data_IF_708256278008
#
_entry.id   IF_708256278008
#
_cell.length_a   1.000
_cell.length_b   1.000
_cell.length_c   1.000
_cell.angle_alpha   90.00
_cell.angle_beta   90.00
_cell.angle_gamma   90.00
#
_symmetry.space_group_name_H-M   'P 1'
#
loop_
_entity.id
_entity.type
_entity.pdbx_description
1 polymer ?
#
# COMPACT_ATOMS: atom_id res chain seq x y z
N UNK A 1 -31.30 -11.76 -11.65
CA UNK A 1 -30.01 -11.19 -10.82
C UNK A 1 -29.24 -12.03 -11.38
N UNK A 2 -28.52 -11.81 -12.11
CA UNK A 2 -27.57 -12.95 -12.88
C UNK A 2 -25.98 -12.35 -12.00
N UNK A 3 -25.49 -13.45 -11.73
CA UNK A 3 -24.16 -13.19 -10.93
C UNK A 3 -23.17 -12.54 -12.50
N UNK A 4 -22.92 -11.11 -11.97
CA UNK A 4 -21.62 -10.36 -13.35
C UNK A 4 -20.58 -10.20 -12.18
N UNK A 5 -19.95 -11.09 -11.33
CA UNK A 5 -18.72 -11.16 -10.93
C UNK A 5 -17.87 -11.24 -11.50
N UNK A 6 -18.12 -10.58 -13.03
CA UNK A 6 -16.48 -10.61 -13.86
C UNK A 6 -15.85 -10.24 -12.96
N UNK A 7 -14.40 -11.64 -13.14
CA UNK A 7 -13.21 -10.98 -12.74
C UNK A 7 -12.69 -9.80 -13.39
N UNK A 8 -12.27 -8.71 -12.85
CA UNK A 8 -11.36 -7.69 -13.45
C UNK A 8 -10.48 -8.28 -14.94
N UNK A 9 -10.23 -7.65 -15.84
CA UNK A 9 -9.43 -8.46 -16.98
C UNK A 9 -8.12 -8.33 -16.37
N UNK A 10 -7.58 -9.20 -16.68
CA UNK A 10 -6.26 -9.68 -16.22
C UNK A 10 -5.08 -9.03 -16.05
N UNK A 11 -4.50 -7.92 -15.40
CA UNK A 11 -3.25 -7.24 -15.73
C UNK A 11 -2.69 -8.40 -15.92
N UNK A 12 -1.97 -8.12 -16.78
CA UNK A 12 -0.61 -8.63 -16.84
C UNK A 12 0.68 -8.55 -15.33
N UNK A 13 1.27 -9.30 -15.43
CA UNK A 13 2.26 -9.48 -14.08
C UNK A 13 2.92 -8.18 -13.99
N UNK A 14 2.52 -7.78 -12.58
CA UNK A 14 3.45 -6.55 -12.37
C UNK A 14 5.01 -6.28 -12.26
N UNK A 15 5.29 -7.65 -11.73
CA UNK A 15 6.86 -7.99 -11.52
C UNK A 15 7.08 -7.70 -9.50
N UNK A 16 7.41 -6.12 -9.98
CA UNK A 16 7.46 -5.53 -8.31
C UNK A 16 6.75 -4.06 -8.60
N UNK A 17 7.07 -3.36 -7.20
CA UNK A 17 6.35 -2.04 -6.74
C UNK A 17 6.81 -1.67 -5.70
N UNK A 18 7.26 -0.40 -5.01
CA UNK A 18 7.17 0.12 -3.51
C UNK A 18 5.84 0.61 -3.43
N UNK A 19 6.19 1.02 -2.00
CA UNK A 19 5.43 1.85 -1.02
C UNK A 19 6.38 2.72 -0.22
N UNK A 20 7.37 3.78 -1.17
CA UNK A 20 8.11 4.37 -0.38
C UNK A 20 7.62 5.62 -0.08
N UNK A 21 7.72 6.45 1.34
CA UNK A 21 7.82 7.88 1.17
C UNK A 21 8.92 8.38 1.24
N UNK A 22 9.43 9.21 0.91
CA UNK A 22 10.49 9.82 1.00
C UNK A 22 10.87 11.04 1.47
N UNK A 23 11.97 11.52 1.82
CA UNK A 23 12.46 12.41 2.77
C UNK A 23 12.63 13.93 1.79
N UNK A 24 12.33 13.81 0.18
CA UNK A 24 12.73 15.00 -0.28
C UNK A 24 12.27 16.18 -0.27
N UNK A 25 12.82 17.80 -0.08
CA UNK A 25 12.05 18.41 0.40
C UNK A 25 10.85 18.71 -0.73
N UNK A 26 11.61 18.81 -2.15
CA UNK A 26 11.31 19.09 -3.45
C UNK A 26 9.98 18.17 -4.28
N UNK A 27 9.06 18.22 -4.61
CA UNK A 27 8.35 17.11 -5.85
C UNK A 27 9.31 16.29 -6.88
N UNK A 28 10.07 17.23 -7.56
CA UNK A 28 10.47 17.51 -8.67
C UNK A 28 11.91 16.33 -8.71
N UNK A 29 12.34 16.83 -7.00
CA UNK A 29 13.45 15.96 -6.74
C UNK A 29 13.17 14.37 -6.58
N UNK A 30 12.32 14.08 -5.66
CA UNK A 30 11.41 13.12 -5.46
C UNK A 30 11.11 12.16 -6.42
N UNK A 31 10.48 12.50 -7.80
CA UNK A 31 9.98 12.08 -9.14
C UNK A 31 11.25 11.22 -9.71
N UNK A 32 12.69 12.18 -9.73
CA UNK A 32 13.21 11.81 -10.24
C UNK A 32 14.00 10.66 -9.49
N UNK A 33 14.38 10.99 -8.79
CA UNK A 33 14.57 9.67 -7.72
C UNK A 33 14.01 8.40 -8.13
N UNK A 34 12.71 8.70 -8.29
CA UNK A 34 11.18 7.41 -8.22
C UNK A 34 11.94 6.62 -9.67
N UNK A 35 12.28 7.39 -10.71
CA UNK A 35 12.27 7.22 -11.87
C UNK A 35 13.68 6.38 -12.23
N UNK A 36 14.67 7.28 -11.87
CA UNK A 36 15.91 6.30 -11.81
C UNK A 36 16.08 5.13 -11.11
N UNK A 37 15.29 4.41 -9.67
CA UNK A 37 15.63 3.40 -9.36
C UNK A 37 14.29 2.74 -9.90
N UNK A 38 13.83 2.74 -10.57
CA UNK A 38 12.27 1.80 -11.09
C UNK A 38 12.51 1.92 -12.91
N UNK A 39 12.48 2.74 -12.92
CA UNK A 39 12.67 2.49 -14.54
C UNK A 39 13.75 3.19 -15.32
N UNK A 40 15.18 3.93 -15.00
CA UNK A 40 16.03 4.23 -15.54
C UNK A 40 16.92 3.31 -14.93
N UNK A 41 17.03 1.93 -15.52
CA UNK A 41 18.02 0.59 -14.78
C UNK A 41 17.70 -0.44 -16.11
N UNK A 42 18.74 -0.86 -15.98
CA UNK A 42 19.12 -2.25 -17.13
C UNK A 42 19.01 -3.12 -17.31
N UNK A 43 17.96 -2.72 -15.90
CA UNK A 43 17.75 -4.76 -15.65
C UNK A 43 16.35 -5.56 -16.01
N UNK A 44 16.33 -6.38 -16.81
CA UNK A 44 15.04 -6.53 -17.52
C UNK A 44 14.25 -7.79 -16.40
N UNK A 45 12.72 -7.47 -15.71
CA UNK A 45 12.13 -7.55 -14.85
C UNK A 45 11.29 -9.04 -15.76
N UNK A 46 10.73 -8.99 -17.09
CA UNK A 46 10.02 -9.33 -18.31
C UNK A 46 8.66 -8.60 -17.98
N UNK A 47 8.83 -7.39 -17.77
CA UNK A 47 7.12 -6.32 -18.02
C UNK A 47 7.71 -5.23 -17.40
N UNK A 48 6.94 -4.42 -18.04
CA UNK A 48 6.94 -2.66 -17.98
C UNK A 48 7.24 -2.42 -16.50
N UNK A 49 7.59 -1.54 -15.93
CA UNK A 49 7.98 -1.19 -14.82
C UNK A 49 6.73 -0.69 -14.55
N UNK A 50 6.56 -0.83 -12.78
CA UNK A 50 5.49 0.17 -11.96
C UNK A 50 6.37 0.71 -10.88
N UNK A 51 6.01 3.14 -11.97
CA UNK A 51 6.16 3.65 -11.10
C UNK A 51 5.44 3.82 -9.86
N UNK A 52 5.70 3.82 -8.91
CA UNK A 52 5.07 4.48 -7.43
C UNK A 52 4.50 5.67 -7.55
N UNK A 53 3.86 6.70 -7.22
CA UNK A 53 3.35 7.78 -7.43
C UNK A 53 4.41 8.38 -6.60
N UNK A 54 5.07 8.77 -6.68
CA UNK A 54 5.67 9.88 -5.44
C UNK A 54 4.71 10.15 -4.10
N UNK A 55 5.83 10.17 -2.76
CA UNK A 55 5.23 10.57 -1.66
C UNK A 55 6.21 11.16 -0.95
N UNK A 56 7.01 12.13 -0.50
CA UNK A 56 7.41 13.15 0.27
C UNK A 56 6.77 14.00 1.00
N UNK A 57 7.58 14.40 2.00
CA UNK A 57 7.44 15.52 2.84
C UNK A 57 5.90 15.22 3.10
N UNK A 58 4.78 16.80 3.15
CA UNK A 58 3.59 16.71 3.63
C UNK A 58 2.64 15.46 3.36
N UNK A 59 2.84 14.71 2.12
CA UNK A 59 2.24 13.73 1.53
C UNK A 59 2.67 12.73 2.29
N UNK A 60 3.81 12.39 3.05
CA UNK A 60 3.57 11.04 3.48
C UNK A 60 2.48 10.61 3.91
N UNK A 61 1.59 11.41 4.71
CA UNK A 61 0.43 10.43 4.96
C UNK A 61 -0.95 10.50 4.06
N UNK A 62 -1.13 8.90 3.57
CA UNK A 62 -1.79 8.33 3.17
C UNK A 62 -3.28 9.08 3.04
N UNK A 63 -3.78 9.05 4.37
CA UNK A 63 -5.28 9.64 4.67
C UNK A 63 -5.16 10.85 3.92
N UNK A 64 -4.74 11.74 4.39
CA UNK A 64 -4.33 13.42 4.28
C UNK A 64 -4.85 13.35 2.80
N UNK A 65 -3.88 12.85 2.20
CA UNK A 65 -3.47 12.91 0.49
C UNK A 65 -4.92 11.72 -0.21
N UNK A 66 -5.26 11.38 0.18
CA UNK A 66 -6.68 10.23 -0.48
C UNK A 66 -7.99 11.46 -0.02
N UNK A 67 -8.09 12.19 1.25
CA UNK A 67 -8.88 12.89 1.20
C UNK A 67 -9.04 14.19 0.48
N UNK A 68 -7.62 14.66 0.15
CA UNK A 68 -7.16 15.95 -0.89
C UNK A 68 -7.90 15.44 -2.57
N UNK A 69 -7.25 14.03 -2.73
CA UNK A 69 -8.38 13.06 -4.11
C UNK A 69 -9.40 13.94 -3.72
N UNK A 70 -10.02 13.03 -2.78
CA UNK A 70 -11.49 13.09 -2.72
C UNK A 70 -12.40 14.32 -2.29
N UNK A 71 -12.02 15.50 -2.84
CA UNK A 71 -11.99 16.64 -2.07
C UNK A 71 -12.94 16.88 -0.94
N UNK A 72 -12.46 15.88 0.05
CA UNK A 72 -13.07 16.24 1.35
C UNK A 72 -12.04 17.08 2.93
N UNK A 73 -12.57 17.82 2.85
CA UNK A 73 -11.69 18.98 3.57
C UNK A 73 -11.42 18.05 5.06
N UNK A 74 -10.69 18.11 5.69
CA UNK A 74 -10.09 17.65 6.82
C UNK A 74 -8.96 18.62 7.49
N UNK A 75 -8.79 18.85 9.11
CA UNK A 75 -8.48 19.32 9.64
C UNK A 75 -7.03 18.53 10.71
N UNK A 76 -6.09 19.03 11.01
CA UNK A 76 -5.52 18.24 11.79
C UNK A 76 -6.31 18.25 13.48
N UNK A 77 -6.12 17.41 14.05
CA UNK A 77 -6.64 17.12 15.48
C UNK A 77 -5.68 16.32 16.37
N UNK A 78 -5.93 16.32 17.81
CA UNK A 78 -4.56 15.75 18.45
C UNK A 78 -5.01 14.62 18.71
N UNK A 79 -5.96 13.74 18.16
CA UNK A 79 -6.24 12.41 17.35
C UNK A 79 -5.88 11.95 16.17
N UNK A 80 -5.89 12.75 15.60
CA UNK A 80 -5.58 12.73 14.11
C UNK A 80 -6.09 13.40 12.41
N UNK A 81 -6.95 13.21 12.26
CA UNK A 81 -7.89 13.75 11.31
C UNK A 81 -9.22 13.67 11.90
N UNK A 82 -9.59 15.11 11.46
CA UNK A 82 -11.26 15.58 11.28
C UNK A 82 -11.88 16.60 10.18
N UNK A 83 -12.87 15.70 9.51
CA UNK A 83 -13.65 16.13 8.29
C UNK A 83 -14.41 17.53 9.18
N UNK A 84 -14.16 18.60 8.17
CA UNK A 84 -14.73 20.04 8.27
C UNK A 84 -15.32 20.38 7.05
N UNK A 85 -16.62 20.99 7.52
CA UNK A 85 -17.10 21.62 6.37
C UNK A 85 -17.03 22.70 5.59
N UNK A 86 -15.52 23.00 5.42
CA UNK A 86 -14.96 23.64 4.72
C UNK A 86 -13.21 23.74 4.39
N UNK A 87 -12.84 23.84 3.52
CA UNK A 87 -11.45 24.02 3.60
C UNK A 87 -10.22 24.38 4.70
N UNK A 88 -9.31 23.65 5.47
CA UNK A 88 -9.31 23.89 6.25
C UNK A 88 -7.54 24.45 5.80
N UNK A 89 -6.64 24.95 6.52
CA UNK A 89 -5.43 25.47 5.90
C UNK A 89 -4.94 23.78 5.69
N UNK A 90 -4.92 22.97 6.54
CA UNK A 90 -4.32 21.87 5.83
C UNK A 90 -4.89 21.17 4.49
N UNK A 91 -6.07 20.82 4.60
CA UNK A 91 -6.55 20.69 2.91
C UNK A 91 -5.78 21.41 2.31
N UNK A 92 -6.17 23.04 2.27
CA UNK A 92 -5.39 24.22 1.16
C UNK A 92 -3.85 24.03 0.91
N UNK A 93 -3.42 23.27 1.79
CA UNK A 93 -2.28 23.33 1.81
C UNK A 93 -1.73 21.60 1.23
N UNK A 94 -2.44 20.61 1.30
CA UNK A 94 -2.22 19.16 0.71
C UNK A 94 -2.80 19.38 -1.06
N UNK A 95 -4.15 20.42 -1.31
CA UNK A 95 -4.66 20.31 -2.35
C UNK A 95 -3.59 21.56 -3.20
N UNK A 96 -2.25 21.98 -2.79
CA UNK A 96 -1.64 22.68 -3.50
C UNK A 96 -0.62 21.39 -3.56
N UNK A 97 -0.14 20.93 -2.67
CA UNK A 97 0.77 19.86 -3.17
C UNK A 97 0.45 18.57 -4.37
N UNK A 98 -1.06 18.28 -4.47
CA UNK A 98 -0.97 17.41 -5.26
C UNK A 98 -1.37 18.09 -6.70
N UNK A 99 -1.75 19.46 -7.01
CA UNK A 99 -1.01 20.34 -8.07
C UNK A 99 -0.12 19.89 -8.24
N UNK A 100 0.86 20.54 -7.44
CA UNK A 100 1.80 20.62 -7.79
C UNK A 100 2.96 19.20 -8.03
N UNK A 101 2.48 18.28 -7.65
CA UNK A 101 2.83 17.06 -7.78
C UNK A 101 2.48 16.64 -9.51
N UNK A 102 0.78 16.53 -9.93
CA UNK A 102 0.46 16.46 -10.83
C UNK A 102 0.79 17.01 -12.22
N UNK A 103 1.27 18.15 -11.73
CA UNK A 103 2.04 19.30 -12.81
C UNK A 103 3.49 18.55 -13.00
N UNK A 104 4.37 18.37 -12.20
CA UNK A 104 5.61 17.87 -12.24
C UNK A 104 5.90 16.13 -12.66
N UNK A 105 4.59 15.46 -12.58
CA UNK A 105 4.55 14.04 -12.49
C UNK A 105 4.22 14.52 -14.56
N UNK A 106 3.72 15.50 -14.96
CA UNK A 106 3.21 15.64 -16.23
C UNK A 106 4.55 15.96 -16.90
N UNK A 107 4.76 16.66 -16.44
CA UNK A 107 6.58 17.35 -17.28
C UNK A 107 7.30 16.36 -17.08
N UNK A 108 7.48 15.47 -15.94
CA UNK A 108 8.52 14.69 -16.02
C UNK A 108 8.55 12.68 -16.56
N UNK A 109 7.03 12.70 -16.46
CA UNK A 109 6.90 10.99 -16.69
C UNK A 109 6.49 10.86 -17.96
N UNK A 110 5.35 12.10 -18.51
CA UNK A 110 5.12 11.56 -19.85
C UNK A 110 5.57 10.99 -20.91
N UNK A 111 4.79 10.06 -21.39
CA UNK A 111 5.71 9.09 -22.16
C UNK A 111 6.71 7.99 -22.06
N UNK A 112 7.39 8.31 -20.78
CA UNK A 112 8.57 7.43 -20.38
C UNK A 112 8.26 6.20 -18.89
N UNK A 113 6.59 6.16 -18.85
CA UNK A 113 6.27 5.60 -18.07
C UNK A 113 5.34 4.36 -18.39
N UNK A 114 4.76 3.58 -18.38
CA UNK A 114 3.95 2.60 -18.96
C UNK A 114 2.94 2.44 -17.88
N UNK A 115 3.38 2.32 -16.66
CA UNK A 115 2.45 1.92 -15.68
C UNK A 115 2.54 2.76 -14.38
N UNK A 116 1.78 3.42 -13.81
CA UNK A 116 1.89 4.04 -12.72
C UNK A 116 1.13 3.65 -11.40
N UNK A 117 1.37 3.38 -10.12
CA UNK A 117 0.59 2.83 -9.42
C UNK A 117 0.50 3.91 -8.21
N UNK A 118 -0.74 4.15 -8.06
CA UNK A 118 -1.63 4.88 -7.03
C UNK A 118 -1.94 4.59 -5.88
N UNK A 119 -1.03 4.91 -4.71
CA UNK A 119 -1.62 4.56 -3.60
C UNK A 119 -2.72 5.36 -3.00
N UNK A 120 -3.62 4.71 -1.74
CA UNK A 120 -4.71 5.44 -1.86
C UNK A 120 -5.10 4.84 -0.50
N UNK A 121 -5.57 5.34 0.78
CA UNK A 121 -6.28 5.10 2.25
C UNK A 121 -8.00 4.53 1.58
N UNK A 122 -7.89 3.30 1.22
CA UNK A 122 -9.16 2.74 1.57
C UNK A 122 -10.53 3.23 2.44
N UNK A 123 -11.97 2.77 1.68
CA UNK A 123 -12.75 3.78 3.09
C UNK A 123 -12.58 2.98 4.38
N UNK A 124 -12.60 1.87 4.47
CA UNK A 124 -12.74 1.58 5.87
C UNK A 124 -11.98 1.98 6.74
N UNK A 125 -10.31 2.30 6.50
CA UNK A 125 -9.45 3.05 6.70
C UNK A 125 -9.46 4.16 7.42
N UNK A 126 -10.08 4.81 6.06
CA UNK A 126 -10.21 6.33 6.20
C UNK A 126 -11.49 6.34 7.59
N UNK A 127 -13.15 5.53 7.41
CA UNK A 127 -13.79 5.93 8.59
C UNK A 127 -13.32 5.57 9.55
N UNK A 128 -12.60 4.53 9.69
CA UNK A 128 -12.11 4.33 11.11
C UNK A 128 -11.03 5.33 11.95
N UNK A 129 -10.27 6.03 10.88
CA UNK A 129 -9.22 7.00 11.39
C UNK A 129 -9.67 8.50 11.47
N UNK A 130 -10.72 8.79 10.32
CA UNK A 130 -11.01 10.40 10.30
C UNK A 130 -12.07 10.24 10.98
N UNK A 131 -12.18 11.58 12.23
CA UNK A 131 -13.18 12.08 12.44
C UNK A 131 -14.66 12.83 12.48
N UNK A 132 -15.54 12.77 12.19
CA UNK A 132 -16.80 13.75 12.16
C UNK A 132 -17.29 14.02 13.67
N UNK A 133 -17.17 14.91 13.99
CA UNK A 133 -18.26 15.44 15.32
C UNK A 133 -17.79 14.63 16.37
N UNK A 134 -15.84 14.63 16.96
CA UNK A 134 -16.00 13.69 17.97
C UNK A 134 -15.31 12.34 17.74
N UNK A 135 -16.01 11.47 16.86
CA UNK A 135 -16.05 10.10 17.05
C UNK A 135 -15.75 9.50 15.29
N UNK A 136 -15.31 8.25 14.97
CA UNK A 136 -14.78 7.91 13.66
C UNK A 136 -15.76 8.09 12.87
N UNK A 137 -15.70 8.68 11.49
CA UNK A 137 -16.64 8.72 10.87
C UNK A 137 -17.34 7.69 10.39
N UNK A 138 -16.69 6.22 10.47
CA UNK A 138 -17.49 4.65 10.65
C UNK A 138 -18.84 4.76 11.92
N UNK A 139 -18.84 5.69 12.51
CA UNK A 139 -19.86 5.68 13.44
C UNK A 139 -21.27 6.10 13.08
N UNK A 140 -20.82 6.77 11.62
CA UNK A 140 -22.42 8.04 11.53
C UNK A 140 -22.31 7.03 9.96
N UNK A 141 -23.35 5.84 9.68
CA UNK A 141 -23.58 5.37 8.70
C UNK A 141 -23.72 5.88 7.20
N UNK A 142 -24.51 6.87 7.18
CA UNK A 142 -24.69 8.35 6.60
C UNK A 142 -23.09 8.84 5.66
N UNK A 143 -22.87 9.38 6.63
CA UNK A 143 -21.56 10.29 6.43
C UNK A 143 -20.58 8.92 6.01
N UNK A 144 -20.57 8.12 6.74
CA UNK A 144 -18.99 7.35 6.19
C UNK A 144 -19.34 6.40 4.99
N UNK A 145 -21.06 6.20 4.53
CA UNK A 145 -21.30 6.15 3.04
C UNK A 145 -20.75 6.96 1.85
N UNK A 146 -21.24 8.49 2.90
CA UNK A 146 -21.01 9.73 1.85
C UNK A 146 -19.19 9.71 1.48
N UNK A 147 -18.72 9.92 2.08
CA UNK A 147 -16.89 9.78 2.00
C UNK A 147 -16.50 8.81 1.55
N UNK A 148 -16.85 7.52 1.79
CA UNK A 148 -16.83 5.83 0.57
C UNK A 148 -16.68 6.77 -0.67
N UNK A 149 -18.29 7.33 -1.33
CA UNK A 149 -18.43 7.35 -2.65
C UNK A 149 -17.62 8.67 -2.92
N UNK A 150 -17.21 9.98 -2.36
CA UNK A 150 -16.30 10.94 -2.79
C UNK A 150 -15.18 10.31 -2.84
N UNK A 151 -14.46 9.43 -1.86
CA UNK A 151 -12.86 8.81 -2.18
C UNK A 151 -13.17 7.71 -3.18
N UNK A 152 -14.12 6.78 -3.80
CA UNK A 152 -13.83 6.52 -5.24
C UNK A 152 -13.68 7.29 -6.43
N UNK A 153 -14.69 8.63 -5.92
CA UNK A 153 -15.19 9.32 -7.03
C UNK A 153 -13.48 10.68 -7.00
N UNK A 154 -13.13 11.00 -6.17
CA UNK A 154 -11.87 11.47 -6.36
C UNK A 154 -10.60 10.71 -6.92
N UNK A 155 -10.90 9.59 -6.23
CA UNK A 155 -9.60 8.37 -7.25
C UNK A 155 -9.94 7.65 -8.23
N UNK A 156 -11.23 8.03 -9.14
CA UNK A 156 -11.32 7.70 -10.49
C UNK A 156 -10.56 9.08 -11.23
N UNK A 157 -11.00 10.51 -10.74
CA UNK A 157 -10.63 11.46 -11.49
C UNK A 157 -9.56 11.80 -11.08
N UNK A 158 -8.54 11.52 -10.39
CA UNK A 158 -6.97 11.80 -10.35
C UNK A 158 -6.30 10.80 -10.91
N UNK A 159 -6.67 9.52 -11.17
CA UNK A 159 -6.24 8.21 -11.52
C UNK A 159 -6.39 8.65 -13.35
N UNK A 160 -7.67 9.14 -14.04
CA UNK A 160 -7.92 9.10 -14.94
C UNK A 160 -6.97 10.56 -15.71
N UNK A 161 -6.99 11.45 -14.83
CA UNK A 161 -6.30 12.58 -15.19
C UNK A 161 -4.66 12.57 -15.45
N UNK A 162 -4.39 11.61 -14.13
CA UNK A 162 -2.93 11.17 -14.67
C UNK A 162 -2.74 10.21 -16.10
N UNK A 163 -3.60 9.25 -16.04
CA UNK A 163 -3.14 8.18 -16.77
C UNK A 163 -3.51 9.29 -18.61
N UNK A 164 -4.68 9.97 -18.35
CA UNK A 164 -4.81 10.62 -19.90
C UNK A 164 -3.34 11.77 -19.98
N UNK A 165 -2.91 12.33 -18.95
CA UNK A 165 -1.40 13.31 -18.88
C UNK A 165 -0.43 12.27 -19.53
N UNK A 166 -0.03 10.96 -18.80
CA UNK A 166 0.80 10.22 -18.82
C UNK A 166 1.37 9.60 -20.23
N UNK A 167 -0.19 9.41 -20.66
CA UNK A 167 -0.34 7.90 -21.39
C UNK A 167 0.05 6.55 -20.79
N UNK A 168 -0.49 6.07 -19.70
CA UNK A 168 -0.01 5.00 -18.78
C UNK A 168 -1.07 4.72 -18.01
N UNK A 169 -0.91 3.37 -18.08
CA UNK A 169 -1.79 2.49 -17.42
C UNK A 169 -1.55 3.04 -15.71
N UNK A 170 -2.79 2.97 -15.28
CA UNK A 170 -3.26 3.44 -13.53
C UNK A 170 -3.49 2.23 -12.96
N UNK A 171 -2.74 1.71 -11.86
CA UNK A 171 -3.33 0.89 -11.06
C UNK A 171 -3.50 1.57 -9.48
N UNK A 172 -4.43 0.70 -8.80
CA UNK A 172 -4.70 1.59 -7.64
C UNK A 172 -4.15 0.49 -6.49
N UNK A 173 -3.19 1.11 -5.66
CA UNK A 173 -3.18 0.52 -4.49
C UNK A 173 -3.93 0.75 -2.88
N UNK A 174 -4.63 -0.32 -2.85
CA UNK A 174 -6.15 0.31 -1.85
C UNK A 174 -5.37 -0.09 -0.82
N UNK A 175 -4.94 0.66 0.13
CA UNK A 175 -4.45 0.60 1.50
C UNK A 175 -5.74 0.43 2.64
N UNK A 176 -5.48 -0.44 3.40
CA UNK A 176 -6.66 -1.30 4.25
C UNK A 176 -6.17 -1.66 5.65
N UNK A 177 -5.58 -1.02 6.37
CA UNK A 177 -4.70 -1.26 8.00
C UNK A 177 -4.92 -1.71 8.95
N UNK A 178 -6.72 -0.56 8.88
CA UNK A 178 -7.72 -0.40 9.91
C UNK A 178 -8.42 -1.29 10.08
N UNK A 179 -8.43 -2.42 8.81
CA UNK A 179 -9.89 -3.36 8.28
C UNK A 179 -10.33 -4.38 9.50
N UNK A 180 -9.10 -4.87 9.99
CA UNK A 180 -8.81 -6.09 10.96
C UNK A 180 -10.09 -5.32 12.34
N UNK A 181 -9.24 -4.08 12.45
CA UNK A 181 -9.93 -3.63 14.13
C UNK A 181 -11.43 -3.09 13.46
N UNK A 182 -12.07 -3.13 12.31
CA UNK A 182 -13.09 -2.88 11.86
C UNK A 182 -14.22 -3.66 12.09
N UNK A 183 -13.80 -4.75 11.38
CA UNK A 183 -14.55 -6.81 11.38
C UNK A 183 -14.77 -6.93 12.91
N UNK A 184 -13.35 -6.25 13.96
CA UNK A 184 -13.20 -6.35 15.47
C UNK A 184 -13.99 -5.67 16.30
N UNK A 185 -14.11 -4.47 15.70
CA UNK A 185 -15.23 -3.23 16.01
C UNK A 185 -13.73 -2.52 16.45
N UNK A 186 -14.66 -1.42 16.79
CA UNK A 186 -13.41 -0.08 17.15
C UNK A 186 -14.02 0.78 18.80
N UNK A 187 -12.91 0.77 19.15
CA UNK A 187 -13.25 1.66 20.80
C UNK A 187 -13.65 2.78 19.92
N UNK A 188 -14.08 3.35 20.41
CA UNK A 188 -14.52 5.01 20.64
C UNK A 188 -14.25 6.47 21.97
N UNK A 189 -14.43 7.20 22.12
CA UNK A 189 -13.70 8.20 22.24
C UNK A 189 -14.23 8.30 24.66
N UNK A 190 -15.24 7.05 24.48
CA UNK A 190 -15.35 6.22 26.00
C UNK A 190 -15.23 4.70 26.12
N UNK A 191 -14.77 4.27 27.05
CA UNK A 191 -14.62 3.22 27.75
C UNK A 191 -16.04 2.10 27.47
N UNK A 192 -17.28 2.85 27.35
CA UNK A 192 -18.31 2.03 27.20
C UNK A 192 -19.19 2.70 25.88
N UNK A 193 -18.58 2.78 25.13
CA UNK A 193 -19.15 3.57 23.62
C UNK A 193 -17.90 2.82 22.58
N UNK A 194 -18.58 1.99 22.29
CA UNK A 194 -18.03 1.05 20.89
C UNK A 194 -18.08 1.04 19.50
N UNK A 195 -17.61 1.39 18.78
CA UNK A 195 -18.08 1.13 17.15
C UNK A 195 -18.75 -0.35 17.25
N UNK A 196 -19.85 -0.82 16.96
CA UNK A 196 -19.88 -2.50 16.91
C UNK A 196 -19.06 -3.11 15.53
N UNK A 197 -18.48 -4.27 15.89
CA UNK A 197 -17.80 -5.04 14.66
C UNK A 197 -19.12 -5.38 13.20
N UNK A 198 -18.08 -4.52 12.00
CA UNK A 198 -18.91 -4.74 10.75
C UNK A 198 -18.62 -6.27 10.04
N UNK A 199 -19.70 -6.77 9.72
CA UNK A 199 -20.08 -8.22 9.05
C UNK A 199 -19.15 -7.58 7.50
N UNK A 200 -18.14 -9.11 7.17
CA UNK A 200 -17.56 -9.15 6.26
C UNK A 200 -17.88 -8.79 4.53
N UNK A 201 -19.65 -8.85 4.43
CA UNK A 201 -20.30 -9.22 3.48
C UNK A 201 -20.73 -7.19 3.24
N UNK A 202 -20.77 -6.71 4.26
CA UNK A 202 -20.27 -5.10 4.34
C UNK A 202 -19.56 -4.49 3.61
N UNK A 203 -18.30 -5.13 4.13
CA UNK A 203 -16.72 -4.95 3.94
C UNK A 203 -16.70 -4.88 2.61
N UNK A 204 -17.20 -6.03 1.64
CA UNK A 204 -16.74 -6.29 0.32
C UNK A 204 -17.49 -5.55 -0.52
N UNK A 205 -18.80 -5.14 0.38
CA UNK A 205 -20.00 -4.64 -0.95
C UNK A 205 -19.31 -3.09 -0.82
N UNK A 206 -18.52 -2.65 0.18
CA UNK A 206 -18.10 -1.09 -0.08
C UNK A 206 -16.90 -1.23 -1.20
N UNK A 207 -16.07 -2.03 -0.87
CA UNK A 207 -14.64 -2.59 -1.84
C UNK A 207 -15.16 -2.84 -3.17
N UNK A 208 -16.20 -3.39 -3.46
CA UNK A 208 -16.82 -3.98 -4.93
C UNK A 208 -17.23 -2.79 -5.75
N UNK A 209 -18.19 -1.70 -4.48
CA UNK A 209 -18.30 -0.09 -4.77
C UNK A 209 -17.43 0.67 -5.38
N UNK A 210 -16.02 0.80 -4.63
CA UNK A 210 -14.86 1.89 -4.88
C UNK A 210 -14.17 0.75 -6.01
N UNK A 211 -14.23 -0.38 -5.86
CA UNK A 211 -13.57 -0.56 -7.24
C UNK A 211 -14.75 -0.69 -8.60
N UNK A 212 -15.57 -0.53 -8.76
CA UNK A 212 -16.80 -0.31 -9.87
C UNK A 212 -16.39 1.52 -9.68
N UNK A 213 -16.26 2.64 -9.19
CA UNK A 213 -16.38 3.60 -9.09
C UNK A 213 -15.04 4.19 -9.71
N UNK A 214 -13.76 3.39 -9.28
CA UNK A 214 -12.33 3.66 -9.96
C UNK A 214 -12.20 3.36 -11.62
N UNK A 215 -12.56 2.05 -11.19
CA UNK A 215 -12.56 1.26 -12.82
C UNK A 215 -11.33 0.76 -13.35
N UNK A 216 -10.66 0.44 -12.52
CA UNK A 216 -9.09 0.36 -12.66
C UNK A 216 -8.98 -0.59 -12.21
N UNK A 217 -7.84 -1.88 -12.62
CA UNK A 217 -7.15 -2.30 -11.59
C UNK A 217 -6.94 -1.99 -10.16
N UNK A 218 -6.96 -2.92 -9.58
CA UNK A 218 -6.74 -2.56 -7.37
C UNK A 218 -6.13 -3.63 -7.20
N UNK A 219 -5.20 -3.27 -6.23
CA UNK A 219 -4.28 -4.07 -5.20
C UNK A 219 -4.87 -3.71 -4.19
N UNK A 220 -4.85 -4.87 -3.45
CA UNK A 220 -5.38 -4.49 -1.41
C UNK A 220 -4.37 -4.96 -0.69
N UNK A 221 -3.44 -3.92 0.51
CA UNK A 221 -2.83 -4.02 1.19
C UNK A 221 -3.34 -3.49 2.10
N UNK A 222 -3.18 -4.59 3.01
CA UNK A 222 -3.99 -4.61 4.51
C UNK A 222 -3.52 -4.05 5.80
N UNK A 223 -1.45 -3.95 5.42
CA UNK A 223 -0.80 -3.50 6.32
C UNK A 223 -0.08 -4.93 7.36
N UNK A 224 -1.07 -6.24 7.07
CA UNK A 224 -1.22 -6.93 8.36
C UNK A 224 -0.95 -8.40 7.91
N UNK A 225 -1.54 -9.29 8.14
CA UNK A 225 -1.32 -11.03 7.65
C UNK A 225 -3.03 -11.09 7.44
N UNK A 226 -3.26 -12.12 6.15
CA UNK A 226 -3.96 -12.30 5.76
C UNK A 226 -4.75 -13.25 6.45
N UNK A 227 -6.12 -13.36 6.93
CA UNK A 227 -7.06 -14.24 7.53
C UNK A 227 -7.94 -15.04 6.37
N UNK A 228 -8.80 -15.99 6.71
CA UNK A 228 -9.76 -16.56 6.03
C UNK A 228 -10.72 -15.44 5.37
N UNK A 229 -11.45 -14.47 5.94
CA UNK A 229 -12.16 -13.58 5.33
C UNK A 229 -11.31 -12.68 4.35
N UNK A 230 -10.23 -12.14 4.86
CA UNK A 230 -9.72 -10.97 3.80
C UNK A 230 -8.99 -12.27 2.65
N UNK A 231 -8.88 -13.37 2.48
CA UNK A 231 -8.55 -14.33 1.41
C UNK A 231 -9.53 -14.10 0.45
N UNK A 232 -10.89 -13.77 1.05
CA UNK A 232 -11.98 -13.94 -0.04
C UNK A 232 -12.39 -12.70 -0.76
N UNK A 233 -11.62 -11.76 0.00
CA UNK A 233 -11.99 -9.84 -0.72
C UNK A 233 -11.97 -10.00 -2.03
N UNK A 234 -13.24 -9.63 -3.07
CA UNK A 234 -13.51 -9.67 -4.09
C UNK A 234 -12.99 -8.99 -4.94
N UNK A 235 -12.42 -8.78 -6.59
CA UNK A 235 -12.31 -8.14 -7.69
C UNK A 235 -10.57 -7.45 -7.44
N UNK A 236 -9.79 -7.77 -6.17
CA UNK A 236 -8.52 -7.58 -6.32
C UNK A 236 -7.52 -8.39 -6.97
N UNK A 237 -6.82 -7.40 -8.00
CA UNK A 237 -6.11 -8.21 -8.47
C UNK A 237 -4.87 -9.10 -7.51
N UNK A 238 -4.47 -7.93 -6.95
CA UNK A 238 -3.14 -8.53 -6.04
C UNK A 238 -3.82 -8.86 -4.68
N UNK A 239 -3.57 -9.56 -3.88
CA UNK A 239 -3.49 -9.01 -2.14
C UNK A 239 -2.08 -9.24 -1.53
N UNK A 240 -1.88 -8.32 -1.01
CA UNK A 240 -0.62 -7.86 -0.47
C UNK A 240 -0.68 -9.15 0.88
N UNK A 241 0.44 -9.90 1.11
CA UNK A 241 0.95 -10.84 2.25
C UNK A 241 2.24 -10.52 2.81
N UNK A 242 2.70 -10.87 4.01
CA UNK A 242 3.92 -10.15 4.78
C UNK A 242 4.50 -11.42 4.36
N UNK A 243 5.73 -11.37 4.02
CA UNK A 243 6.76 -12.69 3.92
C UNK A 243 6.57 -13.48 5.55
N UNK A 244 6.95 -12.58 5.97
CA UNK A 244 6.39 -13.36 8.01
C UNK A 244 5.60 -14.35 7.99
N UNK A 245 4.08 -13.86 7.57
CA UNK A 245 2.92 -15.12 7.29
C UNK A 245 3.48 -16.00 7.05
N UNK A 246 4.51 -16.44 5.98
CA UNK A 246 4.36 -17.54 5.51
C UNK A 246 5.82 -18.30 6.00
N UNK A 247 5.99 -17.74 6.99
CA UNK A 247 7.08 -18.95 7.71
C UNK A 247 6.15 -19.99 8.88
N UNK A 248 4.90 -19.36 8.97
CA UNK A 248 3.79 -20.50 9.62
C UNK A 248 3.27 -21.48 8.66
N UNK A 249 3.05 -22.47 9.10
CA UNK A 249 2.13 -23.40 8.39
C UNK A 249 0.67 -23.24 8.20
N UNK A 250 0.26 -22.91 8.73
CA UNK A 250 -1.69 -21.79 8.71
C UNK A 250 -1.46 -20.69 7.56
N UNK A 251 -0.31 -20.11 7.88
CA UNK A 251 -0.18 -19.16 6.93
C UNK A 251 0.31 -20.04 5.17
N UNK A 252 0.94 -20.63 5.33
CA UNK A 252 1.37 -21.35 4.43
C UNK A 252 0.26 -21.94 3.40
N UNK A 253 -0.69 -22.81 4.39
CA UNK A 253 -1.77 -23.59 3.76
C UNK A 253 -3.17 -22.16 3.01
N UNK A 254 -3.00 -21.41 4.16
CA UNK A 254 -3.99 -20.48 3.55
C UNK A 254 -3.57 -19.26 2.16
N UNK A 255 -2.27 -18.98 2.29
CA UNK A 255 -1.93 -18.42 1.23
C UNK A 255 -1.83 -19.32 -0.14
N UNK A 256 -1.47 -20.78 0.27
CA UNK A 256 -1.48 -21.74 -0.98
C UNK A 256 -2.67 -22.29 -1.78
N UNK A 257 -3.94 -21.66 -0.63
CA UNK A 257 -5.27 -21.90 -0.90
C UNK A 257 -5.89 -20.67 -2.05
N UNK A 258 -5.27 -19.02 -1.61
CA UNK A 258 -5.56 -18.42 -2.54
C UNK A 258 -4.83 -18.55 -4.10
N UNK A 259 -3.92 -18.43 -3.99
CA UNK A 259 -2.74 -19.10 -5.12
C UNK A 259 -4.17 -20.01 -5.94
N UNK A 260 -4.10 -20.78 -5.25
CA UNK A 260 -4.91 -22.11 -6.08
C UNK A 260 -6.32 -21.83 -6.71
N UNK A 261 -6.83 -20.97 -5.99
CA UNK A 261 -7.99 -19.88 -6.19
C UNK A 261 -7.46 -19.11 -7.71
N UNK A 262 -6.02 -19.05 -8.12
CA UNK A 262 -5.58 -17.51 -8.83
C UNK A 262 -5.84 -16.51 -8.33
N UNK A 263 -5.80 -16.44 -7.19
CA UNK A 263 -5.69 -15.02 -6.49
C UNK A 263 -3.95 -14.63 -6.61
N UNK A 264 -4.10 -13.68 -7.54
CA UNK A 264 -2.26 -13.03 -7.46
C UNK A 264 -2.05 -12.55 -6.15
N UNK A 265 -0.77 -12.82 -5.31
CA UNK A 265 -0.37 -11.94 -4.38
C UNK A 265 0.86 -10.94 -4.52
N UNK A 266 1.09 -10.16 -4.04
CA UNK A 266 2.05 -9.10 -3.64
C UNK A 266 2.63 -9.78 -1.84
N UNK A 267 4.09 -10.26 -2.18
CA UNK A 267 4.81 -10.93 -1.52
C UNK A 267 5.92 -9.23 -1.19
N UNK A 268 5.17 -9.04 0.25
CA UNK A 268 6.12 -8.32 0.98
C UNK A 268 6.97 -8.21 1.71
N UNK A 269 8.07 -7.74 1.06
CA UNK A 269 9.66 -8.45 1.75
C UNK A 269 9.51 -8.35 2.91
N UNK A 270 10.09 -8.92 3.51
CA UNK A 270 10.70 -9.32 5.16
C UNK A 270 11.83 -7.91 5.72
N UNK A 271 11.69 -7.61 6.48
CA UNK A 271 12.32 -6.03 7.09
C UNK A 271 13.83 -6.59 7.83
N UNK A 272 13.38 -8.16 8.38
CA UNK A 272 14.71 -8.66 9.12
C UNK A 272 15.87 -8.84 8.37
N UNK A 273 17.18 -7.88 8.69
CA UNK A 273 18.80 -8.41 8.93
C UNK A 273 18.95 -9.53 9.76
N UNK A 274 19.81 -10.56 8.73
CA UNK A 274 20.10 -11.98 9.61
C UNK A 274 20.43 -11.54 11.23
N UNK A 275 19.64 -11.45 11.82
CA UNK A 275 20.13 -11.10 13.02
C UNK A 275 20.95 -12.48 13.90
N UNK A 276 22.48 -11.91 13.72
CA UNK A 276 23.17 -12.14 14.80
C UNK A 276 23.46 -12.61 16.05
N UNK A 277 23.15 -13.47 16.74
CA UNK A 277 22.32 -13.69 17.96
C UNK A 277 23.49 -12.70 19.04
N UNK A 278 22.18 -12.31 20.36
CA UNK A 278 22.76 -11.46 21.34
C UNK A 278 21.73 -11.40 22.03
N UNK A 279 22.14 -12.05 23.57
CA UNK A 279 21.26 -11.91 24.57
C UNK A 279 20.47 -11.17 25.22
N UNK A 280 18.94 -10.60 25.76
CA UNK A 280 18.56 -9.77 26.75
C UNK A 280 18.82 -9.30 27.89
N UNK A 281 18.99 -8.23 28.63
CA UNK A 281 19.20 -8.19 30.35
C UNK A 281 18.24 -6.89 30.25
N UNK A 282 17.09 -6.27 31.03
CA UNK A 282 16.18 -5.93 31.15
C UNK A 282 16.00 -4.50 31.76
N UNK A 283 15.54 -4.12 32.09
CA UNK A 283 15.29 -2.26 32.89
C UNK A 283 13.74 -1.95 32.32
N UNK A 284 12.81 -1.75 34.14
CA UNK A 284 11.75 -0.85 33.75
C UNK A 284 11.59 0.78 33.85
N UNK A 285 11.28 1.57 33.43
CA UNK A 285 10.82 2.91 33.92
C UNK A 285 9.24 3.66 33.22
N UNK A 286 8.49 3.83 34.10
CA UNK A 286 7.41 5.02 33.73
C UNK A 286 7.73 6.42 33.71
N UNK A 287 7.22 7.27 32.77
CA UNK A 287 6.96 8.41 33.10
C UNK A 287 5.96 8.82 32.12
N UNK A 288 4.90 9.55 32.42
CA UNK A 288 3.72 10.01 31.67
C UNK A 288 3.97 11.37 30.76
N UNK A 289 3.68 11.64 29.59
CA UNK A 289 4.15 12.55 28.50
C UNK A 289 3.00 12.89 27.31
N UNK A 290 2.58 13.73 26.93
CA UNK A 290 1.75 14.24 25.80
C UNK A 290 1.82 13.18 24.57
N UNK A 291 0.66 12.99 23.73
CA UNK A 291 1.02 12.70 22.76
C UNK A 291 1.19 13.62 21.79
N UNK A 292 2.44 13.66 21.05
CA UNK A 292 3.40 13.99 19.99
C UNK A 292 2.37 13.35 18.80
N UNK A 293 1.88 13.68 17.37
CA UNK A 293 1.58 12.59 16.71
C UNK A 293 2.65 11.83 16.40
N UNK A 294 2.03 10.07 16.79
CA UNK A 294 2.97 9.03 16.83
C UNK A 294 4.17 9.11 15.61
N UNK A 295 5.21 9.80 15.73
CA UNK A 295 6.83 9.70 15.62
C UNK A 295 6.73 7.88 15.68
N UNK A 296 6.80 6.69 15.27
CA UNK A 296 7.42 5.96 14.63
C UNK A 296 8.91 5.87 14.52
N UNK A 297 9.48 5.82 16.06
CA UNK A 297 10.89 5.76 16.19
C UNK A 297 11.00 4.20 14.96
N UNK A 298 11.87 4.96 14.09
CA UNK A 298 12.13 3.65 13.20
C UNK A 298 13.54 2.92 14.17
N UNK A 299 13.40 1.28 14.37
CA UNK A 299 13.59 0.98 14.33
C UNK A 299 15.09 1.06 12.99
N UNK A 300 16.09 1.54 13.65
CA UNK A 300 17.36 1.82 12.73
C UNK A 300 17.08 0.73 11.27
N UNK A 301 17.18 1.41 10.05
CA UNK A 301 16.88 0.50 9.21
C UNK A 301 18.50 -0.07 8.73
N UNK A 302 18.37 -1.31 8.41
CA UNK A 302 19.42 -1.80 7.97
C UNK A 302 20.31 -1.54 6.98
N UNK A 303 20.06 -0.67 6.27
CA UNK A 303 19.50 0.00 4.80
C UNK A 303 20.78 0.61 4.71
N UNK A 304 21.45 1.62 5.41
CA UNK A 304 22.35 2.50 5.23
C UNK A 304 23.78 2.28 4.87
N UNK A 305 24.47 0.95 4.99
CA UNK A 305 25.28 0.38 4.64
C UNK A 305 25.45 -0.89 3.50
N UNK A 306 24.35 -0.93 2.71
CA UNK A 306 24.76 -2.05 2.30
C UNK A 306 25.33 -2.63 0.50
N UNK A 307 26.17 -2.71 0.99
CA UNK A 307 26.96 -2.87 -0.75
C UNK A 307 26.35 -3.56 -1.61
N UNK A 308 26.61 -3.29 -3.17
CA UNK A 308 25.85 -3.93 -3.95
C UNK A 308 26.12 -5.62 -3.90
N UNK A 309 26.92 -6.09 -3.52
CA UNK A 309 27.05 -7.31 -3.66
C UNK A 309 26.00 -7.89 -2.22
N UNK A 310 25.80 -7.21 -1.19
CA UNK A 310 24.75 -7.37 -0.43
C UNK A 310 24.03 -7.09 -0.70
N UNK A 311 23.09 -6.68 -1.43
CA UNK A 311 21.93 -5.99 -1.94
C UNK A 311 21.39 -7.42 -2.81
N UNK A 312 22.04 -7.79 -4.06
CA UNK A 312 22.51 -9.05 -4.62
C UNK A 312 21.85 -10.57 -4.09
N UNK A 313 22.27 -10.58 -2.94
CA UNK A 313 22.57 -11.79 -1.86
C UNK A 313 21.25 -11.85 -1.02
N UNK A 314 21.02 -10.36 -0.72
CA UNK A 314 19.34 -9.91 0.18
C UNK A 314 18.80 -10.45 -1.43
N UNK A 315 18.53 -10.02 -1.99
CA UNK A 315 17.48 -10.54 -3.79
C UNK A 315 17.49 -12.34 -3.97
N UNK A 316 18.53 -12.49 -4.03
CA UNK A 316 18.38 -14.07 -3.62
C UNK A 316 17.91 -14.51 -2.99
N UNK A 317 17.88 -14.37 -1.67
CA UNK A 317 17.33 -15.24 -0.32
C UNK A 317 15.67 -14.67 -0.54
N UNK A 318 15.74 -13.32 -1.32
CA UNK A 318 14.05 -13.47 -1.45
C UNK A 318 13.43 -14.28 -2.30
N UNK A 319 14.35 -14.15 -3.55
CA UNK A 319 13.61 -15.37 -4.86
C UNK A 319 13.64 -16.45 -4.41
N UNK A 320 14.60 -17.43 -3.50
CA UNK A 320 15.10 -18.52 -2.81
C UNK A 320 13.69 -18.92 -1.92
N UNK A 321 13.35 -18.08 -1.34
CA UNK A 321 12.27 -17.98 -0.39
C UNK A 321 11.06 -18.48 -1.01
N UNK A 322 10.73 -17.33 -2.00
CA UNK A 322 9.73 -17.63 -3.02
C UNK A 322 9.71 -18.83 -3.75
N UNK A 323 10.76 -19.54 -4.69
CA UNK A 323 10.50 -20.24 -5.15
C UNK A 323 10.43 -21.50 -4.22
N UNK A 324 11.41 -21.45 -3.28
CA UNK A 324 10.87 -22.78 -2.11
C UNK A 324 9.83 -23.11 -1.48
N UNK A 325 8.93 -22.06 -0.92
CA UNK A 325 7.27 -21.83 -1.13
C UNK A 325 6.70 -22.22 -2.58
N UNK A 326 6.77 -21.93 -3.27
CA UNK A 326 6.05 -22.51 -4.49
C UNK A 326 6.43 -23.40 -4.49
N UNK A 327 7.76 -24.21 -4.50
CA UNK A 327 7.49 -25.35 -5.06
C UNK A 327 6.83 -26.62 -4.28
N UNK A 328 7.35 -25.89 -2.81
CA UNK A 328 6.47 -26.74 -1.33
C UNK A 328 4.68 -26.54 -1.69
N UNK A 329 4.47 -25.52 -2.54
CA UNK A 329 2.89 -25.82 -2.87
C UNK A 329 2.47 -26.61 -4.18
N UNK A 330 3.67 -27.01 -4.68
CA UNK A 330 3.42 -28.33 -6.00
C UNK A 330 3.03 -27.35 -7.32
N UNK A 331 3.14 -26.74 -7.34
CA UNK A 331 2.25 -25.40 -8.50
C UNK A 331 3.39 -25.46 -9.74
N UNK A 332 2.79 -25.51 -11.32
CA UNK A 332 3.34 -25.32 -12.29
C UNK A 332 4.27 -24.10 -12.04
N UNK A 333 5.55 -23.88 -12.27
CA UNK A 333 6.99 -22.88 -12.49
C UNK A 333 6.43 -21.91 -13.44
N UNK A 334 5.40 -22.50 -14.85
CA UNK A 334 5.23 -20.96 -15.52
C UNK A 334 4.05 -20.28 -15.19
N UNK A 335 3.41 -20.50 -13.90
CA UNK A 335 2.16 -19.65 -13.35
C UNK A 335 2.86 -18.87 -12.48
N UNK A 336 4.05 -19.03 -12.04
CA UNK A 336 4.99 -18.18 -11.04
C UNK A 336 4.79 -16.62 -10.94
N UNK A 337 5.08 -16.49 -12.49
CA UNK A 337 5.30 -14.83 -12.69
C UNK A 337 3.69 -14.28 -12.76
N UNK A 338 3.03 -15.11 -13.29
CA UNK A 338 1.77 -14.42 -13.32
C UNK A 338 1.12 -13.88 -12.08
N UNK A 339 1.16 -14.99 -10.88
CA UNK A 339 0.61 -14.42 -9.58
C UNK A 339 1.11 -14.33 -8.23
N UNK A 340 2.65 -14.22 -8.95
CA UNK A 340 3.54 -13.70 -7.77
C UNK A 340 4.52 -11.97 -8.16
N UNK A 341 3.92 -11.37 -7.23
CA UNK A 341 4.92 -10.06 -7.44
C UNK A 341 5.93 -9.80 -6.13
N UNK A 342 6.48 -9.08 -6.33
CA UNK A 342 7.70 -8.54 -5.07
C UNK A 342 6.71 -7.25 -4.39
N UNK A 343 7.05 -6.60 -2.91
CA UNK A 343 6.30 -5.68 -3.11
C UNK A 343 7.42 -4.92 -2.11
N UNK A 344 7.66 -3.68 -1.93
CA UNK A 344 8.47 -2.70 -0.82
C UNK A 344 7.16 -2.33 -0.17
N UNK A 345 7.47 -3.01 0.83
CA UNK A 345 5.89 -2.09 1.98
C UNK A 345 6.71 -0.79 2.58
N UNK A 346 5.10 -0.48 2.76
CA UNK A 346 5.36 1.17 3.46
C UNK A 346 6.50 1.20 4.24
N UNK A 347 7.19 2.34 3.99
CA UNK A 347 8.07 3.05 5.17
C UNK A 347 8.02 4.49 4.53
N UNK A 348 8.78 5.73 5.44
CA UNK A 348 9.87 6.31 5.60
C UNK A 348 11.30 6.05 5.11
N UNK A 349 11.77 6.77 4.33
CA UNK A 349 13.18 6.23 3.40
C UNK A 349 13.59 7.42 3.42
N UNK A 350 15.08 7.51 3.58
CA UNK A 350 15.64 8.30 3.00
C UNK A 350 16.25 7.92 1.01
N UNK A 351 16.92 8.56 0.44
CA UNK A 351 16.34 8.85 -0.95
C UNK A 351 17.62 7.23 -1.36
N UNK A 352 18.76 7.21 -0.69
CA UNK A 352 19.28 6.58 -0.70
C UNK A 352 19.00 4.38 0.09
N UNK A 353 18.54 4.50 1.13
CA UNK A 353 17.73 3.55 1.50
C UNK A 353 16.63 2.94 0.29
N UNK A 354 15.54 4.12 -0.14
CA UNK A 354 14.76 3.94 -1.21
C UNK A 354 15.87 3.15 -2.48
N UNK A 355 16.66 3.67 -3.04
CA UNK A 355 16.76 3.20 -3.75
C UNK A 355 17.66 1.68 -3.33
N UNK A 356 18.06 1.71 -2.34
CA UNK A 356 18.93 -0.04 -1.76
C UNK A 356 17.16 -0.78 -1.67
N UNK A 357 16.16 -0.60 -1.27
CA UNK A 357 14.94 -0.97 -1.08
C UNK A 357 14.53 -1.74 -2.02
N UNK A 358 14.37 -0.53 -3.32
CA UNK A 358 13.95 -1.00 -4.94
C UNK A 358 14.72 -2.29 -5.44
N UNK A 359 15.84 -1.54 -5.16
CA UNK A 359 17.29 -2.40 -6.46
C UNK A 359 17.33 -4.04 -5.58
N UNK A 360 16.91 -4.51 -4.45
CA UNK A 360 16.97 -5.64 -3.57
C UNK A 360 15.25 -6.41 -4.44
N UNK A 361 13.68 -5.65 -4.17
CA UNK A 361 12.87 -6.39 -4.63
C UNK A 361 13.00 -6.47 -6.78
N UNK A 362 13.64 -5.35 -6.72
CA UNK A 362 13.82 -5.36 -8.52
C UNK A 362 14.70 -6.61 -8.85
N UNK A 363 15.84 -7.05 -8.40
CA UNK A 363 16.65 -8.34 -8.62
C UNK A 363 16.04 -9.27 -8.47
N UNK A 364 15.02 -9.19 -6.95
CA UNK A 364 14.22 -10.94 -6.68
C UNK A 364 13.22 -10.78 -7.80
N UNK A 365 12.98 -9.83 -8.28
CA UNK A 365 11.63 -10.02 -9.40
C UNK A 365 11.90 -10.59 -10.71
N UNK A 366 13.28 -10.17 -11.09
CA UNK A 366 14.46 -10.39 -12.42
C UNK A 366 14.96 -12.31 -11.95
N UNK A 367 15.25 -12.39 -10.25
CA UNK A 367 15.55 -13.97 -10.40
C UNK A 367 14.24 -14.85 -10.80
N UNK A 368 13.09 -14.11 -9.86
CA UNK A 368 11.72 -15.30 -10.10
C UNK A 368 11.60 -15.06 -12.08
N UNK A 369 12.16 -14.16 -12.88
CA UNK A 369 11.69 -14.54 -14.04
C UNK A 369 12.52 -15.36 -15.27
N UNK A 370 13.46 -15.45 -14.35
CA UNK A 370 15.05 -16.17 -15.05
C UNK A 370 14.92 -17.58 -15.17
N UNK A 371 13.67 -17.84 -13.73
CA UNK A 371 13.99 -19.43 -13.49
C UNK A 371 12.51 -20.00 -13.77
#
# INVERSE_FOLDING_TARGET
MADNTAQPEPIGRLGWWENTVTDHAEVRAAIQSALTRTCDVDEDTGVPPVLSFLRCGRAGDLTALTASFAQLPIRANPRGWELTAHPSLESRRMDGWVREATDAAEELLASKVERLMLHVTGPWTFGAEVEFRGHPVLRDRPAFKDCALHLGFGVEQIAGALSAALGCEVIIALHEPRVREVMGGLPSATRFDTIPAVDREFIYGVWQRFQQQVARPVVLDTGSFIDDALSHAPGFHRIVVPADQLQTTSGKDLVGGMIGRGQGIGWAVSQAAPSVGGETAGGRGHTVGHPEPAGVESAGDPAEDLSGADVEAAAGNIARAVLSQWTQWTLPADELPGLVDIVVPERKRTAAQASVAAARARHAAALLWRN
#
